data_IF_215260475634
#
_entry.id   IF_215260475634
#
_cell.length_a   1.000
_cell.length_b   1.000
_cell.length_c   1.000
_cell.angle_alpha   90.00
_cell.angle_beta   90.00
_cell.angle_gamma   90.00
#
_symmetry.space_group_name_H-M   'P 1'
#
loop_
_entity.id
_entity.type
_entity.pdbx_description
1 polymer ?
#
# COMPACT_ATOMS: atom_id res chain seq x y z
N UNK A 1 41.11 22.78 -19.62
CA UNK A 1 40.96 21.11 -18.89
C UNK A 1 40.82 21.18 -17.54
N UNK A 2 39.40 22.45 -16.63
CA UNK A 2 39.03 22.17 -15.76
C UNK A 2 36.92 21.57 -16.20
N UNK A 3 36.83 21.89 -17.20
CA UNK A 3 35.00 21.77 -17.34
C UNK A 3 34.79 19.74 -17.34
N UNK A 4 36.22 19.51 -18.00
CA UNK A 4 35.82 17.67 -18.18
C UNK A 4 35.83 17.25 -16.46
N UNK A 5 36.61 17.85 -15.72
CA UNK A 5 36.68 17.02 -14.31
C UNK A 5 35.40 17.47 -13.59
N UNK A 6 34.86 18.80 -13.55
CA UNK A 6 33.56 19.00 -13.29
C UNK A 6 32.27 18.43 -13.49
N UNK A 7 32.34 17.96 -14.47
CA UNK A 7 31.13 16.99 -15.32
C UNK A 7 31.17 15.31 -14.66
N UNK A 8 32.41 14.65 -14.39
CA UNK A 8 32.68 13.89 -14.00
C UNK A 8 32.71 13.38 -12.52
N UNK A 9 33.19 14.07 -11.53
CA UNK A 9 32.15 14.94 -10.51
C UNK A 9 30.70 15.01 -9.84
N UNK A 10 29.81 15.69 -10.90
CA UNK A 10 28.35 15.62 -10.81
C UNK A 10 27.99 14.28 -11.26
N UNK A 11 28.78 13.78 -12.27
CA UNK A 11 28.45 11.85 -12.11
C UNK A 11 28.26 11.34 -11.70
N UNK A 12 29.34 10.96 -10.72
CA UNK A 12 29.69 10.40 -9.60
C UNK A 12 28.85 10.49 -8.39
N UNK A 13 29.00 11.56 -8.28
CA UNK A 13 27.52 12.24 -6.76
C UNK A 13 25.83 12.01 -7.31
N UNK A 14 25.60 12.02 -8.65
CA UNK A 14 24.37 11.58 -9.13
C UNK A 14 24.65 9.91 -8.87
N UNK A 15 25.60 8.82 -9.56
CA UNK A 15 25.75 7.61 -9.52
C UNK A 15 25.50 6.88 -7.50
N UNK A 16 26.51 8.10 -7.07
CA UNK A 16 25.96 7.54 -5.54
C UNK A 16 24.92 7.54 -5.25
N UNK A 17 24.12 8.91 -5.68
CA UNK A 17 22.40 8.93 -5.10
C UNK A 17 21.55 7.69 -5.38
N UNK A 18 22.05 6.79 -6.44
CA UNK A 18 21.55 5.90 -7.19
C UNK A 18 21.80 4.51 -6.18
N UNK A 19 22.67 4.45 -5.74
CA UNK A 19 23.15 3.63 -4.97
C UNK A 19 22.98 3.77 -3.23
N UNK A 20 21.90 3.19 -2.78
CA UNK A 20 21.96 3.36 -0.75
C UNK A 20 22.88 2.99 -0.40
N UNK A 21 23.28 4.11 0.01
CA UNK A 21 24.34 4.68 1.34
C UNK A 21 23.67 3.40 2.23
N UNK A 22 24.14 2.67 2.44
CA UNK A 22 24.35 1.80 3.50
C UNK A 22 25.10 1.75 4.94
N UNK A 23 24.34 2.61 5.66
CA UNK A 23 24.63 3.32 6.62
C UNK A 23 23.90 2.40 7.59
N UNK A 24 24.24 1.29 8.37
CA UNK A 24 24.54 0.63 9.11
C UNK A 24 23.82 -0.44 8.79
N UNK A 25 24.29 -1.38 7.70
CA UNK A 25 23.53 -2.86 7.28
C UNK A 25 22.06 -2.24 7.05
N UNK A 26 21.69 -0.83 7.43
CA UNK A 26 20.20 -1.14 6.67
C UNK A 26 20.38 -0.41 4.85
N UNK A 27 19.46 -1.81 4.25
CA UNK A 27 19.26 -0.94 2.98
C UNK A 27 17.18 0.12 2.84
N UNK A 28 17.63 1.21 2.07
CA UNK A 28 16.71 1.81 1.71
C UNK A 28 16.10 1.86 0.55
N UNK A 29 14.82 1.41 0.66
CA UNK A 29 13.93 1.28 -0.57
C UNK A 29 12.89 2.79 -0.81
N UNK A 30 12.79 3.01 -1.85
CA UNK A 30 12.07 4.50 -2.10
C UNK A 30 10.52 3.84 -3.48
N UNK A 31 10.06 4.60 -3.67
CA UNK A 31 8.67 4.20 -4.80
C UNK A 31 9.83 4.01 -6.34
N UNK A 32 10.81 4.41 -6.26
CA UNK A 32 11.70 4.13 -7.27
C UNK A 32 12.18 2.89 -7.81
N UNK A 33 12.99 2.55 -6.64
CA UNK A 33 13.52 1.06 -6.36
C UNK A 33 13.10 0.12 -5.86
N UNK A 34 11.65 -0.23 -5.40
CA UNK A 34 10.91 -1.06 -4.54
C UNK A 34 10.73 -2.51 -5.37
N UNK A 35 11.01 -2.40 -6.39
CA UNK A 35 10.81 -3.33 -6.76
C UNK A 35 12.13 -4.24 -6.96
N UNK A 36 13.67 -3.94 -6.86
CA UNK A 36 14.33 -4.43 -6.43
C UNK A 36 14.70 -5.25 -5.07
N UNK A 37 13.53 -4.87 -4.36
CA UNK A 37 13.56 -5.79 -3.03
C UNK A 37 12.76 -7.07 -3.21
N UNK A 38 14.01 -8.23 -3.78
CA UNK A 38 13.37 -9.43 -4.01
C UNK A 38 12.45 -10.21 -2.75
N UNK A 39 12.55 -9.86 -1.68
CA UNK A 39 12.06 -10.39 -0.60
C UNK A 39 10.94 -10.00 0.54
N UNK A 40 10.30 -8.85 -0.29
CA UNK A 40 9.23 -8.20 0.29
C UNK A 40 7.65 -9.34 -0.12
N UNK A 41 6.63 -9.59 0.85
CA UNK A 41 6.07 -10.07 0.21
C UNK A 41 5.29 -9.63 -0.89
N UNK A 42 6.11 -10.42 -1.85
CA UNK A 42 5.43 -9.63 -3.50
C UNK A 42 4.40 -9.85 -3.74
N UNK A 43 3.46 -10.62 -3.01
CA UNK A 43 2.46 -10.86 -3.34
C UNK A 43 1.34 -9.50 -3.46
N UNK A 44 1.65 -8.71 -2.94
CA UNK A 44 1.10 -7.32 -2.68
C UNK A 44 1.70 -6.12 -3.39
N UNK A 45 2.50 -6.75 -3.84
CA UNK A 45 3.32 -5.18 -4.82
C UNK A 45 3.79 -5.45 -6.31
N UNK A 46 3.72 -6.79 -6.19
CA UNK A 46 3.82 -7.01 -7.82
C UNK A 46 2.61 -7.23 -8.95
N UNK A 47 2.58 -6.11 -9.36
CA UNK A 47 1.50 -6.18 -10.74
C UNK A 47 1.07 -7.26 -11.09
N UNK A 48 0.10 -8.06 -10.82
CA UNK A 48 -0.53 -9.62 -11.58
C UNK A 48 -1.58 -8.53 -12.33
N UNK A 49 -1.51 -9.27 -13.94
CA UNK A 49 -2.34 -8.68 -14.78
C UNK A 49 -3.96 -9.43 -14.67
N UNK A 50 -4.00 -10.53 -13.81
CA UNK A 50 -5.38 -11.08 -13.37
C UNK A 50 -6.12 -10.53 -12.19
N UNK A 51 -5.13 -10.06 -11.71
CA UNK A 51 -6.26 -8.99 -10.86
C UNK A 51 -6.76 -7.43 -10.88
N UNK A 52 -6.63 -7.06 -12.12
CA UNK A 52 -6.85 -5.86 -12.75
C UNK A 52 -8.37 -5.93 -13.78
N UNK A 53 -9.60 -5.42 -13.00
CA UNK A 53 -10.71 -5.06 -13.04
C UNK A 53 -10.93 -3.61 -13.82
N UNK A 54 -12.18 -3.38 -14.19
CA UNK A 54 -12.51 -2.59 -14.94
C UNK A 54 -13.47 -1.77 -13.59
N UNK A 55 -13.96 -0.99 -12.91
CA UNK A 55 -14.85 -0.68 -11.74
C UNK A 55 -16.11 -0.97 -12.37
N UNK A 56 -17.35 -1.61 -13.64
CA UNK A 56 -18.21 -2.04 -13.91
C UNK A 56 -18.40 -3.26 -13.09
N UNK A 57 -17.17 -3.87 -13.48
CA UNK A 57 -16.83 -5.49 -13.14
C UNK A 57 -16.71 -5.93 -11.30
N UNK A 58 -15.99 -4.83 -10.95
CA UNK A 58 -16.03 -4.82 -9.64
C UNK A 58 -17.30 -4.32 -8.85
N UNK A 59 -18.35 -3.62 -9.10
CA UNK A 59 -19.44 -3.77 -9.07
C UNK A 59 -20.36 -4.92 -8.98
N UNK A 60 -19.59 -6.11 -9.80
CA UNK A 60 -20.41 -7.22 -9.94
C UNK A 60 -19.91 -8.44 -9.02
N UNK A 61 -18.54 -7.63 -8.62
CA UNK A 61 -18.62 -8.96 -7.50
C UNK A 61 -19.69 -9.21 -6.19
N UNK A 62 -19.93 -10.24 -5.72
CA UNK A 62 -20.38 -10.70 -4.34
C UNK A 62 -20.13 -11.84 -3.98
N UNK A 63 -20.49 -11.70 -2.78
CA UNK A 63 -20.15 -13.06 -2.08
C UNK A 63 -18.49 -13.52 -2.04
N UNK A 64 -17.67 -12.33 -2.40
CA UNK A 64 -16.07 -12.77 -1.86
C UNK A 64 -15.87 -11.76 -0.81
N UNK A 65 -15.45 -12.38 -0.23
CA UNK A 65 -14.76 -12.17 1.48
C UNK A 65 -13.29 -11.23 1.36
N UNK A 66 -13.59 -10.20 2.35
CA UNK A 66 -12.06 -9.96 2.32
C UNK A 66 -11.65 -9.11 1.28
N UNK A 67 -12.27 -8.87 0.05
CA UNK A 67 -11.87 -8.02 -0.96
C UNK A 67 -11.65 -6.46 -0.85
N UNK A 68 -10.86 -5.66 -0.83
CA UNK A 68 -10.65 -4.39 -1.63
C UNK A 68 -10.40 -4.23 -2.62
N UNK A 69 -10.54 -3.13 -3.31
CA UNK A 69 -9.74 -2.85 -4.73
C UNK A 69 -9.62 -1.20 -4.67
N UNK A 70 -8.61 -0.65 -4.66
CA UNK A 70 -8.46 0.49 -5.41
C UNK A 70 -8.06 0.83 -6.63
N UNK A 71 -9.64 1.99 -7.14
CA UNK A 71 -9.87 2.06 -8.67
C UNK A 71 -9.28 3.57 -8.56
N UNK A 72 -8.09 4.04 -10.04
CA UNK A 72 -8.19 5.18 -10.46
C UNK A 72 -8.72 4.99 -11.87
N UNK A 73 -9.52 5.96 -11.93
CA UNK A 73 -10.49 6.22 -13.45
C UNK A 73 -11.62 4.79 -13.10
N UNK A 74 -11.58 4.02 -13.97
CA UNK A 74 -12.36 2.96 -14.65
C UNK A 74 -11.13 1.92 -14.22
N UNK A 75 -10.34 1.74 -14.06
CA UNK A 75 -9.05 0.82 -13.73
C UNK A 75 -9.18 0.45 -12.26
N UNK A 76 -9.32 -0.98 -11.78
CA UNK A 76 -8.96 -1.26 -10.31
C UNK A 76 -8.69 -2.23 -10.44
N UNK A 77 -7.45 -2.54 -9.09
CA UNK A 77 -6.66 -3.31 -9.02
C UNK A 77 -7.02 -4.28 -7.31
N UNK A 78 -7.35 -5.23 -7.10
CA UNK A 78 -8.00 -5.76 -6.20
C UNK A 78 -6.40 -6.05 -5.29
N UNK A 79 -7.16 -5.70 -3.54
CA UNK A 79 -6.03 -5.70 -3.09
C UNK A 79 -6.58 -6.78 -1.45
N UNK A 80 -5.67 -7.12 -0.71
CA UNK A 80 -6.31 -7.53 0.47
C UNK A 80 -6.64 -6.49 1.29
N UNK A 81 -8.27 -7.04 1.78
CA UNK A 81 -8.45 -5.55 2.94
C UNK A 81 -7.82 -5.41 4.00
N UNK A 82 -7.32 -6.89 4.20
CA UNK A 82 -6.55 -6.33 6.08
C UNK A 82 -5.01 -6.48 6.25
N UNK A 83 -4.31 -6.41 4.65
CA UNK A 83 -3.23 -6.00 4.50
C UNK A 83 -2.85 -4.92 3.49
N UNK A 84 -3.52 -3.67 3.28
CA UNK A 84 -3.45 -2.54 2.57
C UNK A 84 -2.42 -2.43 2.14
N UNK A 85 -1.80 -2.14 0.94
CA UNK A 85 -0.31 -2.25 0.64
C UNK A 85 -0.31 -0.78 0.76
N UNK A 86 1.10 -0.28 1.10
CA UNK A 86 2.01 0.80 1.33
C UNK A 86 2.18 1.49 -0.15
N UNK A 87 2.71 0.77 -1.18
CA UNK A 87 2.79 0.88 -2.56
C UNK A 87 1.78 -0.33 -3.37
N UNK A 88 1.57 0.33 -4.52
CA UNK A 88 0.00 -0.15 -5.16
C UNK A 88 0.64 -0.07 -6.80
N UNK A 89 0.43 -0.58 -7.77
CA UNK A 89 0.80 -0.51 -9.26
C UNK A 89 -0.51 -0.75 -9.92
N UNK A 90 -0.69 0.27 -10.40
CA UNK A 90 -2.32 0.49 -11.51
C UNK A 90 -1.75 0.94 -12.56
N UNK A 91 -2.23 0.43 -14.01
CA UNK A 91 -1.73 0.62 -15.13
C UNK A 91 -3.21 1.81 -15.51
N UNK A 92 -2.18 2.73 -16.25
CA UNK A 92 -2.85 3.67 -17.14
C UNK A 92 -3.57 3.22 -18.77
N UNK A 93 -4.49 3.80 -19.16
CA UNK A 93 -5.20 3.22 -20.13
C UNK A 93 -4.73 2.61 -21.41
N UNK A 94 -3.21 2.89 -21.35
CA UNK A 94 -1.98 2.51 -22.69
C UNK A 94 -1.68 1.11 -21.99
N UNK A 95 -1.91 0.77 -20.91
CA UNK A 95 -1.45 -0.73 -20.19
C UNK A 95 0.34 -0.20 -19.40
N UNK A 96 0.60 0.84 -19.28
CA UNK A 96 1.47 1.40 -18.82
C UNK A 96 1.59 1.11 -17.18
N UNK A 97 2.10 0.38 -16.83
CA UNK A 97 1.99 -0.16 -14.95
C UNK A 97 2.70 1.07 -14.86
N UNK A 98 1.54 1.79 -13.69
CA UNK A 98 2.57 3.38 -12.43
C UNK A 98 2.28 2.96 -11.32
N UNK A 99 3.21 2.99 -10.72
CA UNK A 99 3.97 2.55 -9.11
C UNK A 99 3.32 4.05 -8.58
N UNK A 100 2.48 3.98 -7.31
CA UNK A 100 2.17 4.63 -6.65
C UNK A 100 2.08 4.53 -5.03
N UNK A 101 2.72 5.35 -3.92
CA UNK A 101 2.24 5.29 -2.22
C UNK A 101 0.73 5.70 -2.03
N UNK A 102 0.47 4.36 -1.67
CA UNK A 102 -1.25 4.33 -1.59
C UNK A 102 -1.45 5.05 -0.27
N UNK A 103 -0.66 4.69 1.33
CA UNK A 103 -0.41 5.15 2.11
C UNK A 103 -0.79 6.93 2.71
N UNK A 104 -1.68 7.64 2.71
CA UNK A 104 -1.90 8.76 2.90
C UNK A 104 -2.40 9.52 4.24
N UNK A 105 -2.26 10.97 4.47
CA UNK A 105 -3.03 11.59 5.71
C UNK A 105 -3.27 12.48 5.30
N UNK A 106 -4.18 12.71 6.58
CA UNK A 106 -5.49 14.20 6.26
C UNK A 106 -3.93 15.25 6.82
N UNK A 107 -4.87 16.92 6.32
CA UNK A 107 -3.75 17.52 6.52
C UNK A 107 -3.61 17.93 8.29
N UNK A 108 -4.20 17.62 8.99
CA UNK A 108 -3.89 17.92 10.55
C UNK A 108 -2.72 16.75 11.12
N UNK A 109 -2.76 15.87 10.75
CA UNK A 109 -1.84 14.66 10.63
C UNK A 109 -0.34 15.11 10.52
N UNK A 110 -0.85 15.75 8.51
CA UNK A 110 1.02 16.57 8.51
C UNK A 110 1.27 17.22 9.73
N UNK A 111 0.30 18.33 10.31
CA UNK A 111 0.28 19.40 10.97
C UNK A 111 1.29 19.21 12.54
N UNK A 112 0.64 17.94 12.96
CA UNK A 112 1.04 17.55 13.89
C UNK A 112 2.43 16.55 14.31
N UNK A 113 2.30 16.62 12.55
CA UNK A 113 3.88 15.18 12.77
C UNK A 113 3.59 14.15 13.06
N UNK A 114 2.11 13.86 13.13
CA UNK A 114 1.55 12.23 12.94
C UNK A 114 1.87 11.57 11.80
N UNK A 115 2.36 11.20 11.38
CA UNK A 115 2.69 10.18 10.19
C UNK A 115 3.71 9.18 10.45
N UNK A 116 3.83 8.81 9.29
CA UNK A 116 5.24 7.69 9.21
C UNK A 116 5.73 7.65 7.94
N UNK A 117 7.30 8.01 8.21
CA UNK A 117 7.91 8.07 6.82
C UNK A 117 8.44 6.69 6.00
N UNK A 118 8.00 6.03 6.88
CA UNK A 118 8.68 4.25 6.42
C UNK A 118 8.42 3.46 7.76
N UNK A 119 8.31 2.02 6.74
CA UNK A 119 8.44 1.08 7.54
C UNK A 119 9.95 0.27 7.81
N UNK A 120 10.38 -0.30 8.60
CA UNK A 120 11.61 -1.17 9.17
C UNK A 120 11.26 -2.34 9.38
N UNK A 121 12.18 -2.74 8.46
CA UNK A 121 12.01 -4.40 8.78
C UNK A 121 13.07 -5.22 8.80
N UNK A 122 13.65 -6.30 8.93
CA UNK A 122 14.67 -7.17 9.44
C UNK A 122 14.68 -8.76 8.63
N UNK A 123 15.73 -8.05 8.13
CA UNK A 123 15.83 -9.48 6.93
C UNK A 123 16.46 -11.04 7.69
N UNK A 124 16.26 -11.99 8.09
CA UNK A 124 17.75 -12.99 8.23
C UNK A 124 17.89 -13.03 7.46
N UNK A 125 19.44 -12.78 7.03
CA UNK A 125 20.57 -13.40 6.10
C UNK A 125 20.88 -14.89 6.18
N UNK A 126 20.76 -15.29 7.71
CA UNK A 126 21.33 -16.67 8.06
C UNK A 126 20.97 -17.80 7.11
N UNK A 127 21.15 -18.31 6.51
CA UNK A 127 20.97 -19.81 5.71
C UNK A 127 21.38 -20.71 6.95
N UNK A 128 20.48 -21.48 7.31
CA UNK A 128 20.95 -22.49 8.24
C UNK A 128 21.56 -24.24 7.70
N UNK A 129 22.65 -23.44 7.58
CA UNK A 129 23.58 -24.29 6.88
C UNK A 129 25.22 -24.31 7.13
N UNK A 130 25.35 -24.19 8.85
CA UNK A 130 26.68 -24.81 9.48
C UNK A 130 26.59 -24.97 10.82
N UNK A 131 26.91 -26.39 10.79
CA UNK A 131 27.17 -27.15 11.85
C UNK A 131 27.44 -26.09 12.69
N UNK A 132 27.24 -26.04 14.00
CA UNK A 132 27.77 -25.01 15.78
C UNK A 132 29.48 -25.49 16.00
N UNK A 133 29.74 -25.18 14.73
CA UNK A 133 31.78 -25.75 15.61
C UNK A 133 31.97 -24.53 16.22
N UNK A 134 32.55 -24.82 17.60
CA UNK A 134 32.69 -23.37 18.36
C UNK A 134 31.34 -22.22 18.76
N UNK A 135 30.95 -22.39 19.80
CA UNK A 135 30.25 -21.25 20.48
C UNK A 135 30.80 -20.04 20.61
N UNK A 136 31.02 -19.39 19.03
CA UNK A 136 30.97 -17.62 19.02
C UNK A 136 30.11 -17.78 18.65
N UNK A 137 28.81 -16.97 19.64
CA UNK A 137 28.27 -16.35 18.79
C UNK A 137 28.39 -14.94 17.96
N UNK A 138 28.67 -15.65 15.90
CA UNK A 138 28.64 -14.55 15.23
C UNK A 138 27.25 -13.73 15.18
N UNK A 139 27.84 -12.34 15.28
CA UNK A 139 27.86 -11.37 14.71
C UNK A 139 26.52 -10.95 13.80
N UNK A 140 25.59 -9.93 14.44
CA UNK A 140 24.22 -9.60 13.88
C UNK A 140 23.80 -9.85 12.04
N UNK A 141 23.03 -11.22 11.84
CA UNK A 141 22.74 -11.64 11.24
C UNK A 141 21.57 -11.19 10.25
N UNK A 142 21.13 -9.55 10.29
CA UNK A 142 19.73 -9.52 10.08
C UNK A 142 20.62 -7.93 9.32
N UNK A 143 19.98 -7.95 7.66
CA UNK A 143 19.90 -6.74 7.26
C UNK A 143 18.40 -5.97 7.47
N UNK A 144 18.89 -4.70 7.84
CA UNK A 144 17.50 -4.04 8.40
C UNK A 144 17.03 -2.99 7.09
N UNK A 145 15.90 -3.20 6.64
CA UNK A 145 15.27 -2.99 5.42
C UNK A 145 14.59 -1.43 5.87
N UNK A 146 14.32 -0.41 5.16
CA UNK A 146 13.60 0.75 5.34
C UNK A 146 13.32 1.13 3.86
N UNK A 147 11.54 1.03 4.23
CA UNK A 147 10.63 1.23 2.82
C UNK A 147 10.26 2.49 3.24
N UNK A 148 10.69 3.38 2.62
CA UNK A 148 10.50 5.18 3.00
C UNK A 148 9.08 5.42 2.21
N UNK A 149 8.00 5.85 2.76
CA UNK A 149 6.78 6.08 2.45
C UNK A 149 6.93 8.12 1.64
N UNK A 150 7.88 8.46 1.62
CA UNK A 150 8.28 9.80 0.97
C UNK A 150 8.57 10.28 -0.09
N UNK A 151 7.90 11.23 -1.29
CA UNK A 151 6.99 11.42 -2.08
C UNK A 151 8.19 12.75 -2.38
N UNK A 152 8.43 12.25 -3.95
CA UNK A 152 8.99 14.13 -4.36
C UNK A 152 7.88 14.66 -5.10
N UNK A 153 7.00 14.04 -5.60
CA UNK A 153 5.93 14.85 -6.92
C UNK A 153 4.50 14.47 -6.13
N UNK A 154 3.41 15.03 -6.93
CA UNK A 154 1.70 14.47 -6.71
C UNK A 154 1.71 13.56 -7.22
N UNK A 155 2.68 13.22 -8.80
CA UNK A 155 1.96 11.62 -9.25
C UNK A 155 2.61 10.82 -8.27
N UNK A 156 3.27 10.46 -7.92
CA UNK A 156 3.55 9.37 -6.75
C UNK A 156 2.67 9.19 -5.59
N UNK A 157 1.73 10.01 -5.67
CA UNK A 157 0.84 9.74 -4.71
C UNK A 157 -0.48 9.14 -5.41
N UNK A 158 -0.76 8.51 -4.81
CA UNK A 158 -2.59 7.26 -5.38
C UNK A 158 -3.49 8.27 -5.34
N UNK A 159 -2.87 9.53 -4.50
CA UNK A 159 -4.27 11.22 -3.88
C UNK A 159 -3.64 11.98 -5.04
N UNK A 160 -2.66 12.00 -5.94
CA UNK A 160 -2.37 12.96 -6.87
C UNK A 160 -1.63 13.85 -6.20
N UNK A 161 -1.60 14.11 -4.31
CA UNK A 161 -0.66 15.31 -3.50
C UNK A 161 0.02 14.75 -2.91
N UNK A 162 1.13 15.83 -2.81
CA UNK A 162 2.38 15.43 -2.28
C UNK A 162 2.75 16.58 -1.26
N UNK A 163 2.79 16.87 -0.16
CA UNK A 163 3.60 18.02 0.76
C UNK A 163 4.30 17.73 1.44
N UNK A 164 5.49 18.15 1.32
CA UNK A 164 6.48 18.21 2.42
C UNK A 164 7.54 16.62 2.49
N UNK A 165 6.77 15.96 1.28
CA UNK A 165 7.44 14.79 1.26
C UNK A 165 6.23 13.35 1.72
N UNK A 166 5.12 13.92 1.97
CA UNK A 166 4.35 13.24 2.19
C UNK A 166 2.97 13.41 1.39
N UNK A 167 2.15 11.97 0.98
CA UNK A 167 0.83 11.76 0.28
C UNK A 167 -0.22 12.30 1.34
N UNK A 168 -0.90 12.91 0.70
CA UNK A 168 -1.91 13.79 1.66
C UNK A 168 -3.65 13.46 0.97
N UNK A 169 -4.42 13.45 1.67
CA UNK A 169 -5.75 12.96 0.66
C UNK A 169 -6.12 14.81 0.14
N UNK A 170 -6.46 14.55 -1.12
CA UNK A 170 -7.10 15.80 -2.08
C UNK A 170 -8.29 15.36 -2.12
N UNK A 171 -9.15 16.51 -1.99
CA UNK A 171 -10.60 16.72 -2.27
C UNK A 171 -10.90 16.63 -3.91
N UNK A 172 -9.88 16.93 -4.46
CA UNK A 172 -9.98 16.35 -5.86
C UNK A 172 -10.00 14.89 -6.02
N UNK A 173 -10.81 13.85 -6.25
CA UNK A 173 -10.97 12.38 -6.48
C UNK A 173 -10.08 11.87 -7.33
N UNK A 174 -8.98 11.67 -6.64
CA UNK A 174 -7.83 11.26 -7.37
C UNK A 174 -8.28 9.49 -7.69
N UNK A 175 -8.68 9.00 -7.01
CA UNK A 175 -8.68 7.62 -6.87
C UNK A 175 -10.14 7.06 -5.80
N UNK A 176 -10.46 6.05 -5.85
CA UNK A 176 -11.60 5.84 -4.93
C UNK A 176 -11.43 3.97 -4.18
N UNK A 177 -11.22 4.20 -3.11
CA UNK A 177 -11.63 2.51 -2.49
C UNK A 177 -12.89 1.99 -2.30
N UNK A 178 -12.87 0.43 -3.37
CA UNK A 178 -14.37 -0.13 -2.96
C UNK A 178 -13.75 -1.21 -1.94
N UNK A 179 -14.86 -1.56 -1.44
CA UNK A 179 -14.89 -2.38 -0.36
C UNK A 179 -16.03 -3.44 -0.64
N UNK A 180 -15.82 -4.80 0.02
CA UNK A 180 -16.70 -5.79 0.19
C UNK A 180 -17.88 -5.28 1.29
N UNK A 181 -19.10 -5.27 1.23
CA UNK A 181 -20.21 -4.52 2.39
C UNK A 181 -20.98 -5.67 2.47
N UNK A 182 -20.74 -6.11 3.59
CA UNK A 182 -21.55 -7.15 4.55
C UNK A 182 -22.92 -6.79 4.95
N UNK A 183 -23.67 -7.51 4.35
CA UNK A 183 -25.57 -7.60 4.78
C UNK A 183 -26.20 -8.44 5.10
N UNK A 184 -27.11 -8.63 6.64
CA UNK A 184 -27.36 -9.62 6.81
C UNK A 184 -28.76 -9.45 7.23
N UNK A 185 -29.51 -10.24 6.56
CA UNK A 185 -30.78 -10.61 6.58
C UNK A 185 -31.51 -12.06 7.10
N UNK A 186 -31.35 -12.10 8.00
CA UNK A 186 -31.93 -13.12 8.88
C UNK A 186 -31.06 -14.28 8.83
N UNK A 187 -31.42 -15.18 8.16
CA UNK A 187 -30.51 -16.55 7.88
C UNK A 187 -29.34 -16.37 6.56
N UNK A 188 -29.34 -15.55 5.82
CA UNK A 188 -28.84 -14.98 4.87
C UNK A 188 -27.96 -13.78 4.95
N UNK A 189 -26.47 -14.04 4.94
CA UNK A 189 -25.28 -13.14 4.49
C UNK A 189 -25.06 -12.91 3.15
N UNK A 190 -24.91 -11.31 3.05
CA UNK A 190 -24.57 -11.61 1.06
C UNK A 190 -23.49 -10.48 1.83
N UNK A 191 -22.34 -10.28 0.39
CA UNK A 191 -21.50 -9.31 0.02
C UNK A 191 -21.87 -8.37 -1.23
N UNK A 192 -21.67 -7.13 -1.08
CA UNK A 192 -21.18 -6.54 -2.67
C UNK A 192 -20.26 -5.33 -2.08
N UNK A 193 -19.94 -5.15 -3.61
CA UNK A 193 -18.91 -3.76 -3.88
C UNK A 193 -19.75 -2.94 -3.34
N UNK A 194 -18.96 -1.94 -2.79
CA UNK A 194 -19.27 -0.56 -2.53
C UNK A 194 -17.59 0.30 -2.46
N UNK A 195 -17.98 1.32 -3.60
CA UNK A 195 -16.99 2.14 -3.79
C UNK A 195 -17.26 4.01 -3.41
N UNK A 196 -16.10 4.29 -2.50
CA UNK A 196 -15.75 5.93 -2.19
C UNK A 196 -14.58 6.08 -1.59
N UNK A 197 -14.68 6.76 -0.47
CA UNK A 197 -13.65 7.55 -0.24
C UNK A 197 -12.86 6.44 0.40
N UNK A 198 -11.06 6.73 0.73
CA UNK A 198 -10.34 5.38 1.11
C UNK A 198 -10.15 5.70 2.99
N UNK A 199 -9.85 4.64 3.74
CA UNK A 199 -9.49 4.92 5.04
C UNK A 199 -8.60 6.34 5.46
N UNK A 200 -9.48 6.57 6.51
CA UNK A 200 -8.30 8.10 7.13
C UNK A 200 -9.05 8.84 6.06
N UNK A 201 -9.71 9.25 4.97
CA UNK A 201 -10.06 10.42 4.57
C UNK A 201 -11.39 11.01 4.92
N UNK A 202 -11.60 11.85 5.03
CA UNK A 202 -12.74 12.83 5.58
C UNK A 202 -13.84 12.58 5.07
N UNK A 203 -15.00 12.33 6.16
CA UNK A 203 -15.61 12.14 5.65
C UNK A 203 -17.48 12.72 6.72
N UNK A 204 -18.40 13.19 5.80
CA UNK A 204 -19.77 13.09 6.76
C UNK A 204 -20.51 12.43 7.18
N UNK A 205 -20.92 11.28 6.35
CA UNK A 205 -21.73 10.78 6.22
C UNK A 205 -21.02 9.19 5.92
N UNK A 206 -21.95 7.84 5.93
CA UNK A 206 -21.32 6.39 5.87
C UNK A 206 -21.17 5.87 3.91
N UNK A 207 -21.74 6.90 3.58
CA UNK A 207 -22.44 7.11 2.12
C UNK A 207 -21.09 7.17 1.14
N UNK A 208 -19.96 8.19 2.10
CA UNK A 208 -18.92 9.03 1.52
C UNK A 208 -17.95 8.01 1.55
N UNK A 209 -17.90 7.22 2.42
CA UNK A 209 -17.05 6.00 2.36
C UNK A 209 -16.88 4.83 1.36
N UNK A 210 -15.99 3.88 0.92
CA UNK A 210 -15.90 2.68 0.36
C UNK A 210 -16.34 1.77 1.29
N UNK A 211 -15.84 1.68 2.72
CA UNK A 211 -16.33 0.72 3.80
C UNK A 211 -18.04 1.21 4.03
N UNK A 212 -18.64 2.10 3.54
CA UNK A 212 -20.04 2.78 4.53
C UNK A 212 -19.63 2.64 5.86
N UNK A 213 -18.37 3.55 6.24
CA UNK A 213 -18.46 3.99 7.49
C UNK A 213 -17.75 5.01 7.63
N UNK A 214 -18.45 5.77 8.23
CA UNK A 214 -18.01 7.52 8.69
C UNK A 214 -17.55 7.10 10.29
N UNK A 215 -16.47 7.25 10.76
CA UNK A 215 -16.04 7.11 12.28
C UNK A 215 -16.40 9.09 13.12
N UNK A 216 -16.82 8.91 14.18
CA UNK A 216 -17.11 9.90 14.86
C UNK A 216 -16.56 11.24 14.84
N UNK A 217 -15.17 10.74 14.87
CA UNK A 217 -13.79 11.69 13.95
C UNK A 217 -14.09 12.45 12.95
N UNK A 218 -14.86 11.90 12.19
CA UNK A 218 -14.96 12.51 10.41
C UNK A 218 -14.41 11.88 9.64
N UNK A 219 -13.84 10.43 9.81
CA UNK A 219 -12.66 9.54 8.84
C UNK A 219 -13.46 8.08 8.65
N UNK A 220 -13.12 8.27 7.20
CA UNK A 220 -13.83 6.95 6.80
C UNK A 220 -13.02 5.70 7.59
N UNK A 221 -13.55 4.51 8.29
CA UNK A 221 -13.24 3.26 9.02
C UNK A 221 -12.57 2.52 8.31
N UNK A 222 -12.46 1.32 8.75
CA UNK A 222 -11.99 -0.29 8.43
C UNK A 222 -13.65 -0.14 8.30
N UNK A 223 -13.99 -1.10 7.12
CA UNK A 223 -14.96 -1.92 6.78
C UNK A 223 -15.20 -3.03 8.05
N UNK A 224 -16.34 -3.14 8.71
CA UNK A 224 -16.87 -4.40 9.49
C UNK A 224 -16.82 -5.90 9.13
N UNK A 225 -15.54 -6.33 10.11
CA UNK A 225 -15.73 -7.86 9.83
C UNK A 225 -17.03 -8.97 10.10
N UNK A 226 -17.64 -10.00 9.46
CA UNK A 226 -18.60 -11.16 9.92
C UNK A 226 -17.83 -11.50 11.06
N UNK A 227 -19.01 -12.26 11.90
CA UNK A 227 -18.41 -12.37 13.40
C UNK A 227 -18.11 -14.35 12.84
N UNK A 228 -17.55 -15.14 13.68
CA UNK A 228 -17.06 -16.32 13.06
C UNK A 228 -18.59 -16.71 13.72
N UNK A 229 -19.08 -16.69 13.77
CA UNK A 229 -20.88 -16.90 14.24
C UNK A 229 -21.79 -17.29 12.53
N UNK A 230 -21.53 -16.16 11.85
CA UNK A 230 -21.99 -15.61 10.56
C UNK A 230 -21.46 -16.69 9.66
N UNK A 231 -20.35 -17.27 10.09
CA UNK A 231 -19.57 -17.73 9.04
C UNK A 231 -19.92 -19.32 9.12
N UNK A 232 -20.33 -19.95 9.82
CA UNK A 232 -20.69 -21.06 10.48
C UNK A 232 -22.28 -21.86 9.96
N UNK A 233 -23.12 -20.88 9.64
CA UNK A 233 -24.52 -20.80 9.10
C UNK A 233 -23.94 -21.40 7.84
N UNK A 234 -23.11 -21.23 7.05
CA UNK A 234 -23.30 -21.43 5.51
C UNK A 234 -22.93 -23.22 5.44
N UNK A 235 -21.85 -23.33 6.58
CA UNK A 235 -21.21 -24.60 6.46
C UNK A 235 -22.21 -25.60 6.88
N UNK A 236 -23.36 -25.63 7.51
CA UNK A 236 -24.79 -26.40 8.19
C UNK A 236 -25.69 -26.71 7.17
N UNK A 237 -25.56 -25.97 5.83
CA UNK A 237 -27.07 -26.56 5.17
C UNK A 237 -26.45 -27.53 3.78
N UNK A 238 -25.48 -28.12 3.95
CA UNK A 238 -25.66 -29.40 2.87
C UNK A 238 -25.70 -30.58 3.60
#
# INVERSE_FOLDING_TARGET
MYIKKFIYFIYFFNIQIIFSYGLNNVLVYTIENITDYHNYDTSNLVYDKDIVLNKAEVLKIKDDYNLSCYCKNDICVKVNRHDLPSFIEIPDEKGNIKRYISISYNLNDLKLHRYENGVYMNLSNCTSSTNQLNNINNEFCFTGIFLSFKCTSDSQCLTNKCIDGVCVFNEDKSFELCSDIYSYFAVFSHSYMYCGKSYGDLCKTDEECGSKICLEEGVCGPTKEPSETDVKVKISTY
#
